data_IF_448160394889
#
_entry.id   IF_448160394889
#
_cell.length_a   1.000
_cell.length_b   1.000
_cell.length_c   1.000
_cell.angle_alpha   90.00
_cell.angle_beta   90.00
_cell.angle_gamma   90.00
#
_symmetry.space_group_name_H-M   'P 1'
#
loop_
_entity.id
_entity.type
_entity.pdbx_description
1 polymer ?
#
# COMPACT_ATOMS: atom_id res chain seq x y z
N UNK A 1 -8.54 -1.51 -0.86
CA UNK A 1 -7.67 -1.47 -0.50
C UNK A 1 -6.40 -0.37 -0.55
N UNK A 2 -4.82 -0.24 0.13
CA UNK A 2 -3.81 0.96 -0.43
C UNK A 2 -3.22 0.05 -1.84
N UNK A 3 -3.92 -0.74 -2.40
CA UNK A 3 -3.18 -1.58 -3.41
C UNK A 3 -2.25 -0.39 -3.88
N UNK A 4 -2.81 1.09 -4.38
CA UNK A 4 -2.22 1.85 -5.44
C UNK A 4 -0.83 2.82 -4.43
N UNK A 5 -1.38 3.07 -3.09
CA UNK A 5 -0.31 2.97 -2.42
C UNK A 5 1.04 2.15 -2.11
N UNK A 6 0.89 1.13 -1.92
CA UNK A 6 1.75 0.13 -2.01
C UNK A 6 2.85 -0.19 -3.32
N UNK A 7 2.13 -0.04 -4.61
CA UNK A 7 2.51 0.01 -5.22
C UNK A 7 3.61 1.17 -6.00
N UNK A 8 3.22 2.29 -4.79
CA UNK A 8 4.07 3.60 -5.01
C UNK A 8 5.12 3.22 -3.73
N UNK A 9 5.16 2.86 -3.10
CA UNK A 9 5.99 2.38 -2.33
C UNK A 9 7.01 1.21 -2.44
N UNK A 10 7.19 0.74 -3.75
CA UNK A 10 8.03 -0.35 -3.91
C UNK A 10 9.29 0.45 -3.86
N UNK A 11 10.17 -0.66 -3.12
CA UNK A 11 11.90 -0.04 -2.95
C UNK A 11 12.31 0.72 -3.99
N UNK A 12 12.34 0.16 -4.94
CA UNK A 12 12.65 1.08 -6.33
C UNK A 12 11.33 0.87 -7.43
N UNK A 13 10.70 2.30 -7.36
CA UNK A 13 9.41 2.28 -8.21
C UNK A 13 9.78 3.00 -9.44
N UNK A 14 9.09 2.61 -10.92
CA UNK A 14 8.37 1.30 -10.67
C UNK A 14 9.84 -0.11 -10.63
N UNK A 15 9.06 -1.10 -10.45
CA UNK A 15 9.68 -2.37 -9.84
C UNK A 15 10.15 -3.09 -11.51
N UNK A 16 10.98 -3.82 -11.12
CA UNK A 16 11.87 -4.72 -12.67
C UNK A 16 12.65 -4.12 -13.65
N UNK A 17 12.56 -2.25 -13.26
CA UNK A 17 13.98 -1.68 -13.75
C UNK A 17 15.08 -1.67 -13.21
N UNK A 18 16.54 -2.82 -13.74
CA UNK A 18 17.18 -2.61 -13.20
C UNK A 18 18.27 -1.02 -13.27
N UNK A 19 19.02 -1.16 -12.15
CA UNK A 19 19.34 0.37 -11.42
C UNK A 19 18.43 1.27 -11.64
N UNK A 20 17.06 1.30 -11.32
CA UNK A 20 15.94 1.92 -11.40
C UNK A 20 16.94 3.06 -9.78
N UNK A 21 16.73 4.54 -9.73
CA UNK A 21 16.83 5.35 -8.51
C UNK A 21 15.83 4.46 -7.03
N UNK A 22 16.21 5.14 -6.17
CA UNK A 22 15.20 4.78 -5.06
C UNK A 22 13.69 5.65 -5.32
N UNK A 23 12.28 4.88 -4.87
CA UNK A 23 11.26 5.39 -5.59
C UNK A 23 10.96 6.70 -4.23
N UNK A 24 10.25 7.54 -4.89
CA UNK A 24 9.94 8.49 -4.01
C UNK A 24 8.98 8.52 -2.43
N UNK A 25 8.62 7.30 -2.71
CA UNK A 25 7.72 6.87 -1.07
C UNK A 25 8.46 5.53 -0.62
N UNK A 26 9.48 5.30 -1.14
CA UNK A 26 10.58 3.76 -0.58
C UNK A 26 10.76 3.62 0.76
N UNK A 27 10.95 2.71 1.37
CA UNK A 27 11.40 2.74 2.98
C UNK A 27 13.13 2.68 2.95
N UNK A 28 13.56 2.75 1.42
CA UNK A 28 14.90 3.30 1.42
C UNK A 28 15.43 4.78 1.42
N UNK A 29 14.56 5.46 1.60
CA UNK A 29 14.78 7.00 2.20
C UNK A 29 15.45 7.13 3.66
N UNK A 30 14.82 6.39 4.17
CA UNK A 30 14.97 6.35 5.83
C UNK A 30 16.10 5.68 5.94
N UNK A 31 17.42 6.38 6.40
CA UNK A 31 18.88 6.46 6.72
C UNK A 31 19.10 5.49 7.48
N UNK A 32 18.19 4.25 8.38
CA UNK A 32 18.04 3.42 9.00
C UNK A 32 17.94 2.57 8.58
N UNK A 33 17.26 2.03 7.09
CA UNK A 33 17.69 1.20 5.89
C UNK A 33 18.67 0.62 5.16
N UNK A 34 19.23 -0.02 5.41
CA UNK A 34 20.64 -0.50 4.47
C UNK A 34 19.89 -0.73 2.90
N UNK A 35 20.47 0.25 2.15
CA UNK A 35 19.44 0.36 0.63
C UNK A 35 20.16 -0.60 -0.30
N UNK A 36 20.95 -1.46 0.36
CA UNK A 36 21.61 -2.82 -0.62
C UNK A 36 20.58 -3.92 -0.23
N UNK A 37 20.42 -4.36 1.45
CA UNK A 37 19.86 -5.59 1.80
C UNK A 37 18.34 -5.16 2.31
N UNK A 38 17.93 -4.27 2.30
CA UNK A 38 16.63 -3.64 2.89
C UNK A 38 16.73 -3.91 4.31
N UNK A 39 17.47 -3.87 4.84
CA UNK A 39 17.94 -4.56 6.07
C UNK A 39 17.72 -3.36 7.38
N UNK A 40 16.95 -3.43 8.05
CA UNK A 40 16.22 -2.32 9.10
C UNK A 40 17.86 -2.20 10.46
N UNK A 41 18.79 -0.84 9.95
CA UNK A 41 19.89 -1.19 10.98
C UNK A 41 19.41 -0.56 12.44
N UNK A 42 18.45 0.12 12.15
CA UNK A 42 18.34 1.16 13.73
C UNK A 42 17.09 0.09 14.32
N UNK A 43 16.36 -0.67 13.91
CA UNK A 43 16.03 -1.70 14.57
C UNK A 43 16.26 -1.99 16.18
N UNK A 44 16.21 -1.36 17.01
CA UNK A 44 16.45 -2.03 18.28
C UNK A 44 15.03 -2.53 18.82
N UNK A 45 14.54 -2.96 19.75
CA UNK A 45 13.48 -3.05 20.84
C UNK A 45 12.31 -2.18 20.41
N UNK A 46 12.40 -1.12 19.48
CA UNK A 46 11.52 0.02 19.23
C UNK A 46 9.83 -0.25 19.22
N UNK A 47 8.96 0.71 20.09
CA UNK A 47 8.27 0.63 20.84
C UNK A 47 7.24 0.30 19.31
N UNK A 48 6.39 -0.76 18.96
CA UNK A 48 5.37 -1.02 18.59
C UNK A 48 4.20 0.33 18.11
N UNK A 49 4.11 0.55 16.69
CA UNK A 49 2.89 1.28 16.24
C UNK A 49 3.04 3.22 16.84
N UNK A 50 4.48 3.53 17.17
CA UNK A 50 4.44 4.49 16.80
C UNK A 50 5.57 5.51 15.33
N UNK A 51 4.34 6.28 14.77
CA UNK A 51 5.33 7.03 13.45
C UNK A 51 6.57 7.76 14.41
N UNK A 52 8.33 7.29 14.18
CA UNK A 52 8.82 8.02 14.77
C UNK A 52 9.44 8.77 14.10
N UNK A 53 9.62 9.91 15.00
CA UNK A 53 9.95 11.83 14.95
C UNK A 53 11.54 11.15 15.11
N UNK A 54 12.51 10.54 15.62
CA UNK A 54 13.61 10.08 15.66
C UNK A 54 14.41 9.63 13.92
N UNK A 55 13.29 9.16 13.38
CA UNK A 55 14.05 8.68 12.30
C UNK A 55 13.14 9.64 10.83
N UNK A 56 11.85 10.18 11.15
CA UNK A 56 11.52 11.23 10.55
C UNK A 56 10.78 12.51 10.99
N UNK A 57 11.54 13.44 11.09
CA UNK A 57 11.60 14.55 12.26
C UNK A 57 10.09 15.52 11.92
N UNK A 58 9.35 15.47 10.95
CA UNK A 58 8.50 16.36 10.02
C UNK A 58 7.54 15.58 10.16
N UNK A 59 7.22 14.30 9.68
CA UNK A 59 5.89 13.46 9.54
C UNK A 59 5.94 12.14 10.23
N UNK A 60 6.90 11.46 10.68
CA UNK A 60 7.25 10.39 11.62
C UNK A 60 7.36 9.52 10.16
N UNK A 61 8.04 8.17 10.35
CA UNK A 61 7.94 6.91 9.59
C UNK A 61 7.58 5.76 10.09
N UNK A 62 6.52 4.99 10.21
CA UNK A 62 6.39 3.62 10.72
C UNK A 62 7.30 2.93 10.09
N UNK A 63 8.54 2.00 11.49
CA UNK A 63 9.20 0.91 11.32
C UNK A 63 8.31 -0.35 11.24
N UNK A 64 8.59 -0.95 10.32
CA UNK A 64 8.09 -2.31 9.93
C UNK A 64 7.84 -3.11 10.84
N UNK A 65 7.82 -3.00 12.21
CA UNK A 65 8.24 -3.96 13.74
C UNK A 65 6.44 -4.56 13.67
N UNK A 66 5.46 -3.31 13.13
CA UNK A 66 4.06 -3.65 13.44
C UNK A 66 3.74 -4.72 12.45
N UNK A 67 3.99 -5.35 11.26
CA UNK A 67 3.36 -6.45 10.34
C UNK A 67 3.46 -7.61 11.13
N UNK A 68 3.87 -7.70 12.01
CA UNK A 68 4.42 -9.05 12.97
C UNK A 68 3.79 -8.96 14.34
N UNK A 69 3.05 -8.00 14.97
CA UNK A 69 2.43 -7.65 16.15
C UNK A 69 0.99 -7.74 16.22
N UNK A 70 0.25 -8.97 16.41
CA UNK A 70 -1.23 -8.84 16.56
C UNK A 70 -1.25 -7.98 17.31
N UNK A 71 -2.69 -7.30 16.93
CA UNK A 71 -3.15 -6.09 17.74
C UNK A 71 -2.50 -4.53 17.91
N UNK A 72 -1.70 -4.02 16.88
CA UNK A 72 -0.59 -3.21 16.66
C UNK A 72 -0.53 -2.05 15.46
N UNK A 73 -0.89 -2.68 14.86
CA UNK A 73 -1.14 -2.19 13.48
C UNK A 73 -1.66 -0.78 13.44
N UNK A 74 -0.45 0.11 13.50
CA UNK A 74 -0.92 1.45 13.01
C UNK A 74 -1.92 1.87 14.24
N UNK A 75 -1.77 1.71 15.48
CA UNK A 75 -2.45 1.84 16.70
C UNK A 75 -1.78 2.87 17.79
N UNK A 76 -1.42 4.03 17.22
CA UNK A 76 -0.74 4.96 17.95
C UNK A 76 -1.47 5.94 19.31
N UNK A 77 -1.63 5.46 19.93
CA UNK A 77 -2.40 5.50 21.50
C UNK A 77 -2.36 7.02 21.92
N UNK A 78 -1.44 7.83 21.46
CA UNK A 78 -0.94 9.24 21.64
C UNK A 78 -1.29 10.59 20.44
N UNK A 79 -1.20 9.84 19.15
CA UNK A 79 -2.08 10.57 17.72
C UNK A 79 -3.13 9.80 17.16
N UNK A 80 -4.15 10.44 17.21
CA UNK A 80 -5.26 9.76 16.00
C UNK A 80 -4.91 10.14 14.88
N UNK A 81 -4.18 10.60 13.98
CA UNK A 81 -4.02 11.06 12.75
C UNK A 81 -3.05 10.07 12.44
N UNK A 82 -2.50 9.29 13.41
CA UNK A 82 -1.27 8.24 13.24
C UNK A 82 -2.25 6.73 13.80
N UNK A 83 -3.33 7.06 13.49
CA UNK A 83 -4.11 5.62 13.81
C UNK A 83 -4.37 5.05 12.45
N UNK A 84 -4.28 4.41 11.94
CA UNK A 84 -4.92 3.89 10.54
C UNK A 84 -5.27 2.11 10.22
N UNK A 85 -6.69 2.19 10.16
CA UNK A 85 -7.47 0.74 10.12
C UNK A 85 -7.55 0.21 8.56
N UNK A 86 -6.43 0.57 7.53
CA UNK A 86 -6.19 0.67 5.90
C UNK A 86 -5.04 -1.00 6.16
N UNK A 87 -6.15 -1.68 5.23
CA UNK A 87 -5.42 -3.24 5.10
C UNK A 87 -4.56 -2.90 4.02
N UNK A 88 -2.99 -3.58 4.14
CA UNK A 88 -2.03 -3.35 3.15
C UNK A 88 -1.59 -4.20 2.14
N UNK A 89 -2.38 -5.08 1.31
CA UNK A 89 -2.92 -6.48 0.85
C UNK A 89 -3.86 -5.88 0.19
N UNK A 90 -3.80 -6.07 -1.48
CA UNK A 90 -4.36 -5.97 -2.34
C UNK A 90 -5.97 -6.80 -2.24
N UNK A 91 -7.11 -6.82 -2.59
CA UNK A 91 -8.32 -7.65 -2.37
C UNK A 91 -9.56 -7.12 -1.69
N UNK A 92 -9.28 -5.50 -2.82
CA UNK A 92 -10.84 -5.32 -2.01
C UNK A 92 -11.12 -3.33 -3.38
N UNK A 93 -12.02 -3.18 -3.12
CA UNK A 93 -12.13 -2.25 -4.22
C UNK A 93 -13.68 -1.22 -3.53
N UNK A 94 -13.64 0.02 -3.79
CA UNK A 94 -15.40 0.80 -3.95
C UNK A 94 -16.17 0.35 -4.66
N UNK A 95 -17.52 -0.09 -4.13
CA UNK A 95 -18.48 0.24 -4.57
C UNK A 95 -19.99 0.81 -4.60
N UNK A 96 -19.91 1.21 -6.17
CA UNK A 96 -20.97 2.43 -6.55
C UNK A 96 -22.19 2.07 -7.29
N UNK A 97 -22.69 2.24 -6.79
CA UNK A 97 -24.59 2.65 -7.56
C UNK A 97 -24.81 4.00 -7.60
N UNK A 98 -25.65 3.97 -9.04
CA UNK A 98 -25.63 5.30 -9.73
C UNK A 98 -24.94 6.28 -9.62
N UNK A 99 -23.89 5.92 -9.77
CA UNK A 99 -22.90 6.66 -9.41
C UNK A 99 -22.24 7.19 -7.95
N UNK A 100 -22.75 7.30 -7.04
CA UNK A 100 -22.05 7.01 -5.70
C UNK A 100 -21.50 6.31 -4.91
N UNK A 101 -20.41 6.62 -4.51
CA UNK A 101 -19.79 5.75 -3.72
C UNK A 101 -20.86 5.14 -1.98
N UNK A 102 -21.28 3.75 -2.20
CA UNK A 102 -22.14 3.38 -1.55
C UNK A 102 -21.45 2.38 -0.21
N UNK A 103 -19.88 1.95 -0.60
CA UNK A 103 -19.50 1.58 0.57
C UNK A 103 -18.29 0.78 -0.14
N UNK A 104 -17.54 -0.78 0.31
CA UNK A 104 -16.85 -1.35 -0.24
C UNK A 104 -16.54 -2.74 -0.15
N UNK A 105 -15.76 -3.75 -1.00
CA UNK A 105 -15.95 -4.85 -0.99
C UNK A 105 -14.75 -5.16 -0.62
N UNK A 106 -14.40 -6.24 0.32
CA UNK A 106 -12.64 -6.87 0.62
C UNK A 106 -12.96 -8.56 0.30
N UNK A 107 -12.03 -8.72 0.31
CA UNK A 107 -11.67 -10.11 0.02
C UNK A 107 -10.49 -10.25 0.60
N UNK A 108 -10.40 -11.84 1.12
CA UNK A 108 -8.75 -12.23 1.80
C UNK A 108 -9.28 -13.77 1.56
N UNK A 109 -7.95 -14.45 1.68
CA UNK A 109 -7.44 -15.82 1.78
C UNK A 109 -6.42 -16.37 1.09
N UNK A 110 -6.46 -16.33 -0.41
CA UNK A 110 -5.44 -17.00 -1.21
C UNK A 110 -4.80 -15.91 -0.98
N UNK A 111 -3.74 -16.30 -2.23
CA UNK A 111 -2.45 -14.96 -2.81
C UNK A 111 -3.56 -14.00 -2.77
N UNK A 112 -2.09 -12.61 -2.85
CA UNK A 112 -2.60 -11.59 -3.36
C UNK A 112 -3.14 -11.41 -4.88
N UNK A 113 -2.54 -11.84 -5.51
CA UNK A 113 -2.96 -11.92 -7.22
C UNK A 113 -4.55 -11.96 -7.33
N UNK A 114 -4.82 -13.47 -6.12
CA UNK A 114 -6.18 -14.29 -6.67
C UNK A 114 -7.39 -13.45 -5.63
N UNK A 115 -6.65 -12.65 -4.74
CA UNK A 115 -8.09 -11.76 -4.09
C UNK A 115 -7.99 -10.15 -4.98
N UNK A 116 -7.36 -10.05 -5.80
CA UNK A 116 -7.56 -8.96 -6.58
C UNK A 116 -8.70 -9.54 -8.06
N UNK A 117 -8.36 -10.64 -8.38
CA UNK A 117 -9.51 -11.27 -9.56
C UNK A 117 -10.73 -11.55 -8.60
N UNK A 118 -10.95 -12.49 -7.41
CA UNK A 118 -12.10 -12.01 -7.00
C UNK A 118 -12.82 -11.22 -7.15
N UNK A 119 -11.42 -9.57 -6.05
CA UNK A 119 -12.40 -8.77 -6.26
C UNK A 119 -13.19 -7.94 -7.29
N UNK A 120 -12.35 -8.39 -8.05
CA UNK A 120 -12.63 -7.45 -9.60
C UNK A 120 -13.80 -8.20 -10.13
N UNK A 121 -14.27 -9.45 -10.14
CA UNK A 121 -15.31 -10.36 -10.37
C UNK A 121 -16.28 -9.65 -9.27
N UNK A 122 -16.50 -9.81 -8.40
CA UNK A 122 -17.26 -9.48 -7.09
C UNK A 122 -17.62 -8.02 -7.14
N UNK A 123 -17.06 -6.95 -7.73
CA UNK A 123 -17.50 -5.43 -8.35
C UNK A 123 -17.97 -5.07 -9.54
N UNK A 124 -18.15 -6.65 -10.24
CA UNK A 124 -18.95 -6.66 -11.75
C UNK A 124 -20.14 -5.80 -11.75
N UNK A 125 -20.35 -4.24 -12.41
CA UNK A 125 -21.51 -3.66 -12.46
C UNK A 125 -21.54 -2.65 -11.39
N UNK A 126 -20.52 -2.74 -10.23
CA UNK A 126 -20.37 -1.81 -9.15
C UNK A 126 -19.26 -0.38 -8.88
N UNK A 127 -18.42 -1.07 -10.66
CA UNK A 127 -17.36 -0.01 -10.64
C UNK A 127 -17.25 1.36 -10.92
N UNK A 128 -16.71 2.71 -10.10
CA UNK A 128 -16.68 4.05 -10.39
C UNK A 128 -17.08 4.47 -11.97
N UNK A 129 -18.59 4.90 -11.59
CA UNK A 129 -18.88 5.54 -12.82
C UNK A 129 -18.10 6.59 -13.97
N UNK A 130 -17.94 6.73 -14.79
CA UNK A 130 -17.22 7.69 -15.69
C UNK A 130 -17.36 9.45 -15.38
N UNK A 131 -16.44 9.89 -14.94
CA UNK A 131 -16.08 10.96 -13.92
C UNK A 131 -15.48 11.26 -12.57
N UNK A 132 -15.49 9.85 -12.50
CA UNK A 132 -15.01 9.58 -10.61
C UNK A 132 -13.63 9.20 -11.05
N UNK A 133 -12.41 10.17 -10.53
CA UNK A 133 -11.42 9.79 -10.71
C UNK A 133 -10.73 8.18 -9.84
N UNK A 134 -10.19 7.48 -10.68
CA UNK A 134 -10.22 6.31 -10.66
C UNK A 134 -8.21 6.41 -10.84
N UNK A 135 -7.53 5.59 -9.72
CA UNK A 135 -5.84 5.13 -9.83
C UNK A 135 -5.28 5.25 -11.00
N UNK A 136 -5.70 4.13 -11.84
CA UNK A 136 -5.22 4.16 -13.43
C UNK A 136 -5.32 5.30 -14.37
N UNK A 137 -6.22 6.33 -13.78
CA UNK A 137 -6.30 7.42 -14.50
C UNK A 137 -4.64 8.77 -13.78
N UNK A 138 -4.20 8.41 -12.98
CA UNK A 138 -3.24 8.98 -12.16
C UNK A 138 -1.53 8.79 -13.01
N UNK A 139 -0.84 9.18 -13.19
CA UNK A 139 0.48 8.77 -13.34
C UNK A 139 1.68 9.42 -12.57
N UNK A 140 2.52 8.56 -12.23
CA UNK A 140 3.57 8.78 -11.53
C UNK A 140 5.34 8.66 -11.94
N UNK A 141 5.86 9.50 -12.42
CA UNK A 141 6.88 9.48 -12.88
C UNK A 141 6.69 8.81 -14.25
N UNK A 142 5.63 9.09 -14.76
CA UNK A 142 5.32 8.18 -16.52
C UNK A 142 4.64 7.46 -16.40
N UNK A 143 4.03 6.29 -14.83
CA UNK A 143 3.93 4.89 -14.63
C UNK A 143 2.61 5.09 -14.27
N UNK A 144 1.63 4.60 -14.98
CA UNK A 144 0.37 4.57 -15.02
C UNK A 144 -0.25 3.37 -13.09
N UNK A 145 -0.70 4.38 -12.26
CA UNK A 145 -1.31 3.31 -11.05
C UNK A 145 -2.13 2.29 -11.24
N UNK A 146 -1.83 1.22 -10.35
CA UNK A 146 -3.10 0.02 -11.07
C UNK A 146 -4.32 0.62 -10.18
N UNK A 147 -5.46 0.31 -10.45
CA UNK A 147 -6.77 0.48 -10.58
C UNK A 147 -6.71 -1.19 -9.33
N UNK A 148 -6.57 -2.09 -10.15
CA UNK A 148 -6.92 -3.28 -9.92
C UNK A 148 -5.44 -3.76 -10.81
N UNK A 149 -4.55 -5.14 -9.85
CA UNK A 149 -3.27 -5.73 -10.61
C UNK A 149 -3.90 -7.06 -10.64
N UNK A 150 -3.30 -7.20 -11.91
CA UNK A 150 -3.54 -8.56 -12.42
C UNK A 150 -2.12 -8.98 -13.30
N UNK A 151 -1.98 -10.39 -13.07
CA UNK A 151 -1.18 -11.15 -13.19
C UNK A 151 -0.92 -11.15 -15.16
N UNK A 152 0.46 -10.56 -15.37
CA UNK A 152 0.69 -10.34 -16.52
C UNK A 152 0.82 -11.98 -17.52
N UNK A 153 0.99 -12.67 -16.94
CA UNK A 153 1.17 -13.94 -17.15
C UNK A 153 -0.32 -14.84 -16.30
N UNK A 154 -1.59 -15.10 -17.22
CA UNK A 154 -2.41 -15.44 -16.17
C UNK A 154 -2.09 -17.29 -15.85
N UNK A 155 -0.76 -17.75 -16.67
CA UNK A 155 -0.86 -19.51 -16.57
C UNK A 155 0.86 -19.47 -15.63
N UNK A 156 1.51 -18.05 -15.39
CA UNK A 156 2.95 -18.27 -14.96
C UNK A 156 4.13 -18.06 -15.94
#
# INVERSE_FOLDING_TARGET
>A
TNRTFRFLAEPRFPDGIDGADVGAFSILNNDAIDSTTGFDTAAGPATVGSFDPAVDSTNGSVLGYDAFFPGTNFHDVADVTNQNGIVFFPGSAPIYINGQLVGGLGVSGDGVDQDDVVTAVGIANFQPSAGVLRADQVKVDGVRLPYIKFLRHPEG
#
